data_IF_047793134590
#
_entry.id   IF_047793134590
#
_cell.length_a   1.000
_cell.length_b   1.000
_cell.length_c   1.000
_cell.angle_alpha   90.00
_cell.angle_beta   90.00
_cell.angle_gamma   90.00
#
_symmetry.space_group_name_H-M   'P 1'
#
loop_
_entity.id
_entity.type
_entity.pdbx_description
1 polymer ?
#
# COMPACT_ATOMS: atom_id res chain seq x y z
N UNK A 1 -12.47 34.41 -6.45
CA UNK A 1 -11.70 34.49 -7.30
C UNK A 1 -12.73 35.12 -8.07
N UNK A 2 -12.48 35.63 -9.07
CA UNK A 2 -13.03 36.95 -9.77
C UNK A 2 -13.70 36.62 -10.88
N UNK A 3 -14.89 36.90 -10.95
CA UNK A 3 -15.70 37.10 -11.93
C UNK A 3 -15.37 36.69 -13.82
N UNK A 4 -13.97 37.75 -13.48
CA UNK A 4 -13.29 37.93 -15.21
C UNK A 4 -13.01 36.79 -15.71
N UNK A 5 -11.94 35.86 -14.96
CA UNK A 5 -11.51 34.30 -14.77
C UNK A 5 -12.39 33.62 -15.27
N UNK A 6 -13.61 33.56 -14.32
CA UNK A 6 -14.78 32.37 -14.69
C UNK A 6 -15.21 32.76 -16.04
N UNK A 7 -15.36 33.51 -16.46
CA UNK A 7 -16.08 34.50 -17.50
C UNK A 7 -15.57 34.42 -19.03
N UNK A 8 -13.72 34.83 -18.96
CA UNK A 8 -12.96 34.00 -19.56
C UNK A 8 -12.68 32.72 -20.05
N UNK A 9 -12.81 31.48 -19.04
CA UNK A 9 -13.10 30.44 -19.10
C UNK A 9 -14.53 30.10 -19.81
N UNK A 10 -15.74 30.58 -19.27
CA UNK A 10 -17.10 30.16 -20.01
C UNK A 10 -17.22 30.52 -21.71
N UNK A 11 -16.57 31.81 -21.74
CA UNK A 11 -16.52 32.30 -23.04
C UNK A 11 -15.12 31.29 -24.05
N UNK A 12 -14.73 30.82 -23.91
CA UNK A 12 -13.66 29.82 -24.20
C UNK A 12 -14.12 28.75 -24.25
N UNK A 13 -14.83 28.19 -23.39
CA UNK A 13 -15.07 26.94 -23.84
C UNK A 13 -16.32 26.87 -24.41
N UNK A 14 -17.25 27.59 -24.22
CA UNK A 14 -18.98 28.31 -25.19
C UNK A 14 -18.12 27.93 -26.42
N UNK A 15 -17.22 27.79 -27.13
CA UNK A 15 -16.53 27.17 -28.78
C UNK A 15 -16.54 26.29 -29.17
N UNK A 16 -17.81 25.69 -29.63
CA UNK A 16 -18.01 24.30 -30.14
C UNK A 16 -16.93 23.08 -29.85
N UNK A 17 -15.63 23.65 -30.49
CA UNK A 17 -15.01 22.88 -31.11
C UNK A 17 -13.93 22.98 -29.48
N UNK A 18 -13.44 23.79 -28.61
CA UNK A 18 -13.30 23.44 -26.99
C UNK A 18 -13.99 22.90 -26.16
N UNK A 19 -15.34 22.92 -26.24
CA UNK A 19 -16.23 22.35 -25.66
C UNK A 19 -16.12 20.49 -25.93
N UNK A 20 -16.29 20.68 -26.93
CA UNK A 20 -16.10 18.72 -27.56
C UNK A 20 -14.50 18.48 -27.39
N UNK A 21 -13.80 19.13 -27.42
CA UNK A 21 -12.31 18.99 -26.83
C UNK A 21 -11.82 18.77 -25.21
N UNK A 22 -12.77 19.74 -24.22
CA UNK A 22 -13.08 19.12 -23.11
C UNK A 22 -13.83 18.24 -22.53
N UNK A 23 -14.87 18.14 -23.34
CA UNK A 23 -15.81 16.61 -22.84
C UNK A 23 -15.15 15.44 -22.98
N UNK A 24 -14.27 15.85 -24.08
CA UNK A 24 -13.61 14.75 -24.66
C UNK A 24 -12.37 13.86 -23.55
N UNK A 25 -11.79 14.92 -23.30
CA UNK A 25 -10.56 14.99 -22.24
C UNK A 25 -11.38 14.35 -20.66
N UNK A 26 -12.73 15.33 -20.50
CA UNK A 26 -13.16 15.27 -18.65
C UNK A 26 -13.53 13.55 -19.09
N UNK A 27 -14.21 13.26 -20.18
CA UNK A 27 -14.33 11.66 -20.36
C UNK A 27 -13.15 10.46 -19.84
N UNK A 28 -11.96 10.83 -20.13
CA UNK A 28 -11.01 10.32 -19.99
C UNK A 28 -10.11 10.59 -18.85
N UNK A 29 -10.62 11.56 -17.82
CA UNK A 29 -9.86 12.25 -16.54
C UNK A 29 -9.72 10.80 -15.35
N UNK A 30 -11.08 10.21 -15.22
CA UNK A 30 -10.96 8.89 -14.21
C UNK A 30 -9.70 7.66 -14.89
N UNK A 31 -10.05 7.39 -15.99
CA UNK A 31 -8.61 6.58 -16.72
C UNK A 31 -7.41 7.11 -16.63
N UNK A 32 -7.02 8.55 -16.58
CA UNK A 32 -5.20 8.75 -16.70
C UNK A 32 -5.38 8.72 -14.96
N UNK A 33 -6.29 8.90 -14.15
CA UNK A 33 -5.97 8.68 -12.76
C UNK A 33 -5.82 7.78 -12.12
N UNK A 34 -6.68 6.55 -12.53
CA UNK A 34 -6.46 5.18 -12.51
C UNK A 34 -4.58 4.47 -13.11
N UNK A 35 -4.42 5.46 -14.36
CA UNK A 35 -3.28 4.76 -14.71
C UNK A 35 -1.49 5.18 -14.23
N UNK A 36 -1.81 6.78 -13.47
CA UNK A 36 -1.38 7.48 -12.23
C UNK A 36 -0.86 6.98 -11.17
N UNK A 37 -1.66 5.63 -10.98
CA UNK A 37 -2.09 5.47 -9.05
C UNK A 37 -1.29 3.96 -9.56
N UNK A 38 -1.58 3.51 -10.85
CA UNK A 38 -0.91 2.16 -11.51
C UNK A 38 0.48 2.52 -11.33
N UNK A 39 1.15 3.57 -11.57
CA UNK A 39 2.38 3.72 -12.42
C UNK A 39 3.55 3.75 -11.19
N UNK A 40 2.16 4.63 -10.29
CA UNK A 40 3.02 4.60 -8.97
C UNK A 40 3.25 4.02 -7.95
N UNK A 41 2.30 2.75 -7.64
CA UNK A 41 3.00 1.50 -7.62
C UNK A 41 3.63 0.58 -7.72
N UNK A 42 3.94 0.60 -9.09
CA UNK A 42 4.86 0.26 -9.98
C UNK A 42 6.19 0.66 -9.62
N UNK A 43 6.34 1.87 -9.58
CA UNK A 43 7.62 2.34 -9.40
C UNK A 43 8.25 1.91 -7.91
N UNK A 44 7.26 1.93 -6.57
CA UNK A 44 7.01 1.69 -5.19
C UNK A 44 7.92 0.29 -5.29
N UNK A 45 6.93 -0.43 -5.89
CA UNK A 45 7.80 -2.33 -6.63
C UNK A 45 9.08 -2.05 -6.56
N UNK A 46 9.18 -1.59 -7.60
CA UNK A 46 10.68 -1.56 -8.51
C UNK A 46 12.09 -1.03 -7.31
N UNK A 47 11.92 -0.01 -7.18
CA UNK A 47 12.35 0.72 -5.53
C UNK A 47 12.54 -0.25 -4.66
N UNK A 48 11.58 -0.97 -4.37
CA UNK A 48 11.69 -1.93 -3.19
C UNK A 48 12.63 -3.17 -3.34
N UNK A 49 12.06 -3.63 -5.11
CA UNK A 49 13.13 -4.99 -5.24
C UNK A 49 14.22 -4.73 -5.27
N UNK A 50 15.15 -3.48 -5.75
CA UNK A 50 16.23 -3.15 -5.40
C UNK A 50 17.25 -3.53 -4.14
N UNK A 51 16.01 -2.66 -3.59
CA UNK A 51 16.76 -2.10 -2.19
C UNK A 51 16.23 -3.67 -0.91
N UNK A 52 15.39 -4.68 -1.05
CA UNK A 52 14.84 -5.67 -0.35
C UNK A 52 15.30 -7.05 -0.78
N UNK A 53 15.74 -6.82 -2.15
CA UNK A 53 15.70 -8.69 -2.59
C UNK A 53 16.95 -9.23 -2.91
N UNK A 54 17.84 -8.17 -2.31
CA UNK A 54 19.01 -8.70 -2.21
C UNK A 54 19.32 -9.56 -0.69
N UNK A 55 18.50 -8.92 0.45
CA UNK A 55 18.33 -9.63 1.40
C UNK A 55 17.39 -10.64 1.92
N UNK A 56 16.79 -11.16 0.18
CA UNK A 56 15.95 -12.52 0.38
C UNK A 56 14.07 -11.81 0.47
N UNK A 57 14.23 -10.50 0.44
CA UNK A 57 12.51 -10.45 0.80
C UNK A 57 11.91 -10.18 -0.54
N UNK A 58 10.83 -11.01 -1.13
CA UNK A 58 10.22 -10.60 -2.02
C UNK A 58 8.47 -9.47 -2.19
N UNK A 59 8.96 -8.71 -3.09
CA UNK A 59 7.94 -7.79 -3.27
C UNK A 59 6.56 -8.30 -4.29
N UNK A 60 5.51 -8.45 -3.97
CA UNK A 60 4.48 -8.53 -5.38
C UNK A 60 3.54 -7.72 -5.21
N UNK A 61 3.33 -7.00 -6.56
CA UNK A 61 1.76 -6.41 -6.80
C UNK A 61 1.01 -7.02 -7.42
N UNK A 62 0.12 -7.01 -7.08
CA UNK A 62 -1.16 -7.28 -7.48
C UNK A 62 -2.45 -6.28 -7.44
N UNK A 63 -2.57 -5.76 -8.74
CA UNK A 63 -3.26 -4.43 -8.88
C UNK A 63 -4.56 -5.11 -9.30
N UNK A 64 -5.76 -3.96 -8.94
CA UNK A 64 -6.04 -2.88 -7.90
C UNK A 64 -5.66 -3.25 -6.89
N UNK A 65 -5.72 -4.69 -6.02
CA UNK A 65 -6.16 -4.58 -4.89
C UNK A 65 -4.78 -4.89 -3.67
N UNK A 66 -3.79 -5.49 -3.98
CA UNK A 66 -2.91 -5.85 -3.66
C UNK A 66 -1.31 -5.49 -3.69
N UNK A 67 -0.71 -4.78 -2.49
CA UNK A 67 0.83 -5.01 -2.51
C UNK A 67 0.94 -6.04 -1.50
N UNK A 68 2.37 -6.88 -1.60
CA UNK A 68 2.88 -7.62 -0.68
C UNK A 68 4.36 -7.65 -0.40
N UNK A 69 5.28 -7.55 0.94
CA UNK A 69 6.36 -7.69 1.21
C UNK A 69 6.31 -8.90 1.72
N UNK A 70 6.92 -10.16 1.63
CA UNK A 70 7.22 -11.12 2.34
C UNK A 70 8.51 -11.74 2.10
N UNK A 71 8.84 -12.76 3.35
CA UNK A 71 9.91 -14.04 3.41
C UNK A 71 9.62 -15.29 2.41
N UNK A 72 10.17 -15.49 1.17
CA UNK A 72 9.48 -16.85 0.90
C UNK A 72 9.42 -18.27 1.08
N UNK A 73 10.15 -18.17 2.76
CA UNK A 73 9.32 -18.96 3.83
C UNK A 73 7.83 -18.81 4.07
N UNK A 74 7.62 -17.60 4.44
CA UNK A 74 6.44 -17.43 5.29
C UNK A 74 5.29 -17.68 4.63
N UNK A 75 4.27 -17.89 5.16
CA UNK A 75 3.15 -18.90 4.79
C UNK A 75 1.69 -18.19 4.86
N UNK A 76 1.59 -17.40 4.77
CA UNK A 76 0.10 -16.48 4.42
C UNK A 76 0.28 -15.52 5.54
N UNK A 77 2.22 -15.24 5.77
CA UNK A 77 2.51 -14.16 6.77
C UNK A 77 3.12 -12.78 5.73
N UNK A 78 2.63 -11.64 5.22
CA UNK A 78 3.10 -10.77 5.11
C UNK A 78 2.82 -9.04 5.33
N UNK A 79 3.87 -7.74 4.87
CA UNK A 79 3.47 -6.75 5.18
C UNK A 79 2.83 -6.44 3.92
N UNK A 80 1.57 -6.34 3.99
CA UNK A 80 0.01 -5.91 2.99
C UNK A 80 0.11 -4.30 3.01
N UNK A 81 -0.29 -4.10 1.43
CA UNK A 81 -1.23 -2.92 1.46
C UNK A 81 -2.24 -3.18 0.94
N UNK A 82 -3.24 -2.29 1.10
CA UNK A 82 -4.61 -2.52 0.60
C UNK A 82 -5.27 -1.68 0.61
N UNK A 83 -6.85 -1.21 -0.34
CA UNK A 83 -7.07 -0.07 -0.92
C UNK A 83 -6.09 0.86 -1.96
N UNK A 84 -5.25 0.18 -2.83
CA UNK A 84 -4.09 1.14 -3.48
C UNK A 84 -4.85 2.51 -4.64
N UNK A 85 -5.88 2.23 -4.83
CA UNK A 85 -7.06 3.79 -5.62
C UNK A 85 -7.49 4.26 -4.42
N UNK A 86 -7.98 4.01 -3.28
CA UNK A 86 -8.82 4.77 -1.90
C UNK A 86 -7.81 5.19 -1.43
N UNK A 87 -7.86 4.94 -0.05
CA UNK A 87 -7.56 5.50 1.33
C UNK A 87 -6.51 4.49 1.68
N UNK A 88 -5.21 3.67 1.06
CA UNK A 88 -4.07 2.57 1.16
C UNK A 88 -3.90 2.57 2.69
N UNK A 89 -3.74 1.14 3.40
CA UNK A 89 -3.24 1.17 4.62
C UNK A 89 -2.51 0.36 4.04
N UNK A 90 -1.32 0.29 5.06
CA UNK A 90 -0.27 -0.66 5.30
C UNK A 90 -0.46 -1.76 6.63
N UNK A 91 0.09 -2.53 6.71
CA UNK A 91 0.24 -3.62 8.21
C UNK A 91 0.79 -4.89 7.97
N UNK A 92 1.03 -5.61 9.36
CA UNK A 92 1.13 -7.34 9.19
C UNK A 92 -0.21 -7.82 8.83
N UNK A 93 -0.21 -8.84 7.79
CA UNK A 93 -1.32 -9.67 7.61
C UNK A 93 -1.10 -10.79 7.50
N UNK A 94 -1.65 -11.09 8.37
CA UNK A 94 -0.95 -12.70 8.66
C UNK A 94 -3.08 -13.78 8.83
N UNK A 95 -2.93 -14.58 7.63
CA UNK A 95 -4.14 -15.67 7.79
C UNK A 95 -4.62 -16.27 8.94
N UNK A 96 -5.79 -16.13 9.45
CA UNK A 96 -6.09 -17.05 10.89
C UNK A 96 -6.21 -18.15 10.54
N UNK A 97 -6.22 -18.76 9.50
CA UNK A 97 -6.65 -20.12 9.13
C UNK A 97 -5.01 -21.02 9.43
N UNK A 98 -3.89 -19.86 9.54
CA UNK A 98 -2.86 -20.55 9.59
C UNK A 98 -1.96 -20.05 11.22
N UNK A 99 -2.43 -19.11 11.77
CA UNK A 99 -1.69 -18.51 12.50
C UNK A 99 -3.01 -18.24 13.63
N UNK A 100 -2.52 -18.87 15.30
CA UNK A 100 -2.89 -18.35 16.30
C UNK A 100 -2.79 -17.13 16.68
N UNK A 101 -4.00 -16.31 16.67
CA UNK A 101 -4.43 -14.50 16.96
C UNK A 101 -3.72 -14.39 18.30
N UNK A 102 -3.87 -15.15 19.11
CA UNK A 102 -3.50 -14.76 20.47
C UNK A 102 -2.03 -14.28 20.64
N UNK A 103 -1.24 -15.74 20.30
CA UNK A 103 0.01 -15.71 19.85
C UNK A 103 0.97 -14.72 19.43
N UNK A 104 0.23 -14.16 17.94
CA UNK A 104 0.67 -13.25 16.96
C UNK A 104 0.56 -11.46 17.73
N UNK A 105 -0.59 -11.77 18.34
CA UNK A 105 -0.89 -10.81 19.03
C UNK A 105 0.02 -10.08 20.49
N UNK A 106 0.59 -11.21 20.89
CA UNK A 106 1.24 -11.56 22.01
C UNK A 106 2.89 -11.29 21.38
N UNK A 107 3.11 -11.62 20.58
CA UNK A 107 4.46 -11.66 19.69
C UNK A 107 4.70 -9.84 19.26
N UNK A 108 3.77 -9.62 18.77
CA UNK A 108 3.46 -8.42 18.46
C UNK A 108 3.10 -7.22 18.61
N UNK A 109 3.53 -7.11 20.47
CA UNK A 109 3.00 -6.10 21.18
C UNK A 109 3.63 -4.91 21.30
N UNK A 110 5.15 -5.06 21.13
CA UNK A 110 5.71 -3.87 21.30
C UNK A 110 5.58 -2.98 19.64
N UNK A 111 5.16 -3.62 18.81
CA UNK A 111 5.21 -3.07 17.42
C UNK A 111 3.93 -2.36 17.67
N UNK A 112 3.02 -2.48 18.19
CA UNK A 112 1.77 -1.96 18.63
C UNK A 112 2.20 -1.15 19.42
N UNK A 113 2.88 -0.80 20.22
CA UNK A 113 2.87 0.22 21.14
C UNK A 113 3.70 1.30 20.82
N UNK A 114 4.90 1.02 19.54
CA UNK A 114 5.34 1.55 19.30
C UNK A 114 4.90 2.63 17.86
N UNK A 115 3.91 2.14 17.02
CA UNK A 115 3.53 2.05 15.86
C UNK A 115 1.69 2.22 15.91
N UNK A 116 1.08 2.14 17.12
CA UNK A 116 -0.19 2.45 17.09
C UNK A 116 -0.85 1.51 16.42
N UNK A 117 -2.22 1.69 15.86
CA UNK A 117 -3.71 0.87 15.94
C UNK A 117 -2.99 -0.60 15.82
N UNK A 118 -4.17 -1.17 16.31
CA UNK A 118 -4.76 -2.85 15.41
C UNK A 118 -6.14 -3.11 15.61
N UNK A 119 -6.27 -4.45 15.22
CA UNK A 119 -7.37 -5.31 14.40
C UNK A 119 -8.88 -4.10 13.47
N UNK A 120 -8.57 -3.87 12.56
CA UNK A 120 -9.98 -4.12 11.90
C UNK A 120 -10.51 -5.32 12.83
N UNK A 121 -11.61 -5.93 13.03
CA UNK A 121 -12.83 -7.16 13.87
C UNK A 121 -12.72 -8.30 12.62
N UNK A 122 -12.77 -7.67 11.24
CA UNK A 122 -13.00 -8.67 10.46
C UNK A 122 -11.77 -9.09 9.57
N UNK A 123 -10.83 -9.80 9.92
CA UNK A 123 -9.56 -10.91 9.75
C UNK A 123 -7.95 -10.24 9.34
N UNK A 124 -7.56 -10.91 10.03
CA UNK A 124 -6.26 -11.34 9.84
C UNK A 124 -4.65 -10.39 9.37
N UNK A 125 -5.53 -8.88 10.02
CA UNK A 125 -4.54 -7.94 10.87
C UNK A 125 -4.14 -7.46 11.89
N UNK A 126 -2.94 -8.03 12.52
CA UNK A 126 -2.64 -7.61 14.00
C UNK A 126 -2.33 -6.58 13.85
N UNK A 127 -1.78 -5.75 12.56
CA UNK A 127 -1.51 -4.27 13.17
C UNK A 127 -1.75 -3.96 11.57
N UNK A 128 -1.94 -2.95 11.47
CA UNK A 128 -1.94 -2.04 10.69
C UNK A 128 -2.26 -0.08 11.03
N UNK A 129 -2.19 0.24 9.25
CA UNK A 129 -2.71 1.51 9.94
C UNK A 129 -2.38 2.56 8.58
N UNK A 130 -3.43 3.30 8.50
CA UNK A 130 -3.84 4.11 6.76
C UNK A 130 -2.82 4.98 6.76
N UNK A 131 -2.59 5.44 5.16
CA UNK A 131 -1.31 5.74 5.02
C UNK A 131 -2.47 7.71 4.43
N UNK A 132 -2.44 8.13 5.49
CA UNK A 132 -3.62 9.56 5.43
C UNK A 132 -3.10 10.39 4.65
N UNK A 133 -1.69 10.57 4.07
CA UNK A 133 -1.33 11.42 3.11
C UNK A 133 -0.95 10.90 1.98
N UNK A 134 -1.68 9.65 1.57
CA UNK A 134 -1.79 9.05 0.28
C UNK A 134 -3.41 8.33 -0.43
N UNK A 135 -4.14 9.72 -0.16
CA UNK A 135 -5.51 9.37 -0.32
C UNK A 135 -5.71 9.43 -2.03
N UNK A 136 -5.90 8.43 -2.60
CA UNK A 136 -5.82 8.63 -4.28
C UNK A 136 -6.89 9.56 -4.92
N UNK A 137 -8.06 9.47 -4.16
CA UNK A 137 -9.36 10.32 -4.18
C UNK A 137 -9.07 11.75 -4.10
N UNK A 138 -8.09 12.23 -3.58
CA UNK A 138 -7.55 13.44 -3.61
C UNK A 138 -6.65 13.94 -4.69
N UNK A 139 -7.17 14.90 -5.25
CA UNK A 139 -6.78 16.13 -6.04
C UNK A 139 -4.87 15.97 -5.99
N UNK A 140 -4.55 17.18 -4.56
CA UNK A 140 -3.41 16.65 -4.27
C UNK A 140 -2.80 15.53 -4.33
N UNK A 141 -3.04 14.48 -3.72
CA UNK A 141 -2.45 13.68 -3.61
C UNK A 141 -1.92 12.83 -5.28
N UNK A 142 -2.81 13.00 -6.24
CA UNK A 142 -2.99 12.47 -8.03
C UNK A 142 -1.27 13.79 -8.52
N UNK A 143 -1.73 15.11 -7.84
CA UNK A 143 -0.84 15.91 -7.99
C UNK A 143 0.89 15.36 -8.07
N UNK A 144 0.88 15.13 -6.43
CA UNK A 144 2.18 14.72 -6.01
C UNK A 144 2.81 13.28 -6.29
N UNK A 145 1.73 12.17 -7.48
CA UNK A 145 2.08 10.98 -7.97
C UNK A 145 2.42 11.40 -9.36
N UNK A 146 2.54 12.92 -10.22
CA UNK A 146 2.26 13.36 -12.01
C UNK A 146 4.32 12.68 -12.10
N UNK A 147 4.77 12.04 -12.82
CA UNK A 147 5.23 11.88 -13.60
C UNK A 147 7.15 12.82 -12.93
N UNK A 148 6.50 14.05 -12.97
CA UNK A 148 7.69 14.87 -12.60
C UNK A 148 7.81 14.78 -11.52
N UNK A 149 6.82 14.54 -10.59
CA UNK A 149 7.21 14.91 -8.92
C UNK A 149 7.53 13.44 -7.62
N UNK A 150 6.74 12.57 -8.65
CA UNK A 150 6.64 11.41 -7.91
C UNK A 150 7.50 10.72 -7.19
N UNK A 151 8.88 10.59 -7.53
CA UNK A 151 10.13 10.12 -7.01
C UNK A 151 10.11 10.29 -5.70
N UNK A 152 9.91 11.85 -4.99
CA UNK A 152 9.92 11.80 -3.59
C UNK A 152 8.52 10.81 -2.92
N UNK A 153 7.66 11.11 -3.55
CA UNK A 153 6.74 10.09 -2.80
C UNK A 153 6.96 8.43 -2.79
N UNK A 154 7.48 7.51 -4.23
CA UNK A 154 7.66 6.80 -4.07
C UNK A 154 9.14 6.55 -2.94
N UNK A 155 9.91 7.29 -2.95
CA UNK A 155 11.01 7.11 -1.78
C UNK A 155 10.30 6.85 -0.84
N UNK A 156 9.48 8.17 -0.18
CA UNK A 156 8.54 8.08 0.92
C UNK A 156 8.51 7.00 1.62
N UNK A 157 7.54 6.21 0.74
CA UNK A 157 6.81 4.85 0.44
C UNK A 157 7.70 3.71 0.90
N UNK A 158 8.93 3.80 0.17
CA UNK A 158 9.96 3.17 -0.04
C UNK A 158 10.96 2.81 1.71
N UNK A 159 11.13 4.21 2.00
CA UNK A 159 11.78 4.58 2.92
C UNK A 159 11.25 3.71 4.41
N UNK A 160 9.82 3.65 3.99
CA UNK A 160 8.81 3.41 5.06
C UNK A 160 8.68 1.86 5.36
N UNK A 161 8.84 1.43 4.41
CA UNK A 161 8.77 0.00 4.11
C UNK A 161 10.07 -1.05 4.34
N UNK A 162 11.24 -0.15 3.95
CA UNK A 162 12.49 -0.68 4.46
C UNK A 162 12.85 -0.49 5.97
N UNK A 163 12.41 0.73 6.15
CA UNK A 163 12.68 0.87 7.52
C UNK A 163 12.03 -0.24 8.72
N UNK A 164 10.41 -0.43 8.43
CA UNK A 164 10.19 -1.74 8.94
C UNK A 164 10.70 -3.29 8.69
N UNK A 165 10.73 -3.11 7.91
CA UNK A 165 11.44 -4.78 7.61
C UNK A 165 12.46 -4.84 8.43
N UNK A 166 13.45 -3.79 8.55
CA UNK A 166 15.04 -3.75 9.29
C UNK A 166 14.48 -3.99 10.52
N UNK A 167 13.36 -3.19 11.27
CA UNK A 167 13.22 -3.01 12.75
C UNK A 167 12.60 -4.15 13.06
N UNK A 168 11.58 -4.81 12.25
CA UNK A 168 10.76 -5.91 13.04
C UNK A 168 10.82 -6.89 11.78
N UNK A 169 12.12 -7.38 10.82
CA UNK A 169 11.93 -8.48 9.48
C UNK A 169 12.17 -9.45 11.17
N UNK A 170 13.11 -9.57 12.09
CA UNK A 170 13.51 -10.67 13.34
C UNK A 170 12.04 -11.10 14.06
N UNK A 171 11.54 -10.07 14.18
CA UNK A 171 10.29 -10.79 15.30
C UNK A 171 9.59 -11.39 14.41
N UNK A 172 9.13 -11.00 13.01
CA UNK A 172 8.34 -11.43 12.17
C UNK A 172 8.51 -13.31 11.82
N UNK A 173 10.17 -12.79 11.71
CA UNK A 173 10.47 -14.22 11.24
C UNK A 173 9.97 -15.11 12.25
N UNK A 174 10.49 -14.70 13.73
CA UNK A 174 10.31 -15.79 15.31
C UNK A 174 8.75 -16.01 15.32
N UNK A 175 7.57 -14.92 14.63
CA UNK A 175 6.39 -15.23 14.80
C UNK A 175 6.37 -16.27 13.88
N UNK A 176 6.77 -16.49 12.26
CA UNK A 176 6.24 -17.48 11.46
C UNK A 176 7.18 -18.91 12.03
N UNK A 177 8.20 -18.94 12.82
CA UNK A 177 8.66 -19.84 13.03
C UNK A 177 8.09 -20.49 14.22
N UNK A 178 7.79 -20.02 15.19
CA UNK A 178 7.33 -20.42 16.32
C UNK A 178 5.82 -20.81 16.23
N UNK A 179 5.00 -20.21 15.29
CA UNK A 179 3.53 -20.37 14.79
C UNK A 179 3.47 -22.16 14.27
N UNK A 180 4.50 -22.16 13.60
CA UNK A 180 4.38 -23.70 12.19
C UNK A 180 4.70 -24.45 13.76
N UNK A 181 5.31 -24.56 14.81
CA UNK A 181 5.66 -25.27 15.74
C UNK A 181 4.51 -25.72 16.59
N UNK A 182 3.90 -24.81 16.87
CA UNK A 182 2.71 -24.80 18.22
C UNK A 182 1.49 -24.75 17.33
N UNK A 183 0.73 -24.71 15.53
CA UNK A 183 -0.53 -24.84 14.92
C UNK A 183 -0.92 -25.90 15.00
N UNK A 184 -2.32 -26.25 14.45
CA UNK A 184 -2.66 -27.21 14.04
C UNK A 184 -2.57 -28.41 13.85
N UNK A 185 -1.64 -27.91 12.48
CA UNK A 185 -0.89 -28.68 11.92
C UNK A 185 0.88 -28.91 11.92
N UNK A 186 0.94 -28.78 13.19
CA UNK A 186 2.35 -29.71 13.93
C UNK A 186 2.53 -31.09 13.27
N UNK A 187 3.02 -31.33 12.20
CA UNK A 187 2.93 -32.80 11.82
C UNK A 187 4.37 -32.97 12.48
N UNK A 188 3.97 -34.50 13.50
CA UNK A 188 4.81 -35.55 14.35
C UNK A 188 5.62 -35.50 13.08
N UNK A 189 6.63 -35.20 12.55
CA UNK A 189 7.80 -35.66 11.78
C UNK A 189 8.57 -37.12 12.68
N UNK A 190 7.93 -37.98 12.54
CA UNK A 190 8.84 -39.48 13.03
C UNK A 190 10.11 -39.32 12.45
#
# INVERSE_FOLDING_TARGET
MSSSYTDAVYEYLAQPENYRAAKQIASQLSAVDDRLVQNFWREVQQELLQRLEPSGWLVQLRFPNDFTVLRASWQKLGLRFEDLRGNPYFGVWCSEKVFNRVLVNERLIDLKEKEGKGSNPTEGWPWYRTLSGYRFYEGATLERILPAHRALAVKDIADMVERFVTEYGVSLDRVDRETRLTGPFATTQS
#
